data_IF_925214093188
#
_entry.id   IF_925214093188
#
_cell.length_a   1.000
_cell.length_b   1.000
_cell.length_c   1.000
_cell.angle_alpha   90.00
_cell.angle_beta   90.00
_cell.angle_gamma   90.00
#
_symmetry.space_group_name_H-M   'P 1'
#
loop_
_entity.id
_entity.type
_entity.pdbx_description
1 polymer ?
#
# COMPACT_ATOMS: atom_id res chain seq x y z
N UNK A 1 19.87 18.18 4.35
CA UNK A 1 19.31 16.77 4.27
C UNK A 1 18.91 15.94 6.04
N UNK A 2 20.37 15.87 6.18
CA UNK A 2 20.29 15.31 7.85
C UNK A 2 18.89 15.05 8.65
N UNK A 3 18.82 16.62 8.83
CA UNK A 3 17.77 17.06 9.97
C UNK A 3 16.70 15.99 9.60
N UNK A 4 16.35 16.65 7.69
CA UNK A 4 15.12 16.20 7.00
C UNK A 4 14.35 14.71 7.73
N UNK A 5 15.53 14.22 7.14
CA UNK A 5 15.80 12.32 7.69
C UNK A 5 15.41 12.37 8.86
N UNK A 6 15.75 12.84 9.68
CA UNK A 6 15.50 12.21 11.67
C UNK A 6 14.43 13.13 11.63
N UNK A 7 13.56 14.03 11.42
CA UNK A 7 12.73 14.67 11.53
C UNK A 7 11.40 13.87 10.74
N UNK A 8 11.72 13.12 9.54
CA UNK A 8 10.71 12.01 8.81
C UNK A 8 10.79 10.97 10.05
N UNK A 9 11.61 10.25 10.25
CA UNK A 9 11.71 8.74 10.91
C UNK A 9 11.25 9.30 12.40
N UNK A 10 11.17 10.54 13.54
CA UNK A 10 10.53 10.81 14.25
C UNK A 10 8.65 10.65 13.93
N UNK A 11 8.43 10.92 13.04
CA UNK A 11 6.98 10.92 12.23
C UNK A 11 6.58 9.72 11.86
N UNK A 12 7.53 9.02 11.07
CA UNK A 12 7.00 7.60 11.04
C UNK A 12 7.22 6.65 11.87
N UNK A 13 7.57 6.73 12.71
CA UNK A 13 7.78 6.23 14.44
C UNK A 13 6.48 5.90 14.78
N UNK A 14 5.35 7.08 14.56
CA UNK A 14 4.15 7.49 15.29
C UNK A 14 3.21 6.71 14.57
N UNK A 15 3.79 5.82 13.19
CA UNK A 15 2.84 5.27 12.26
C UNK A 15 2.05 4.43 12.95
N UNK A 16 3.08 3.59 13.76
CA UNK A 16 2.49 2.23 14.59
C UNK A 16 1.07 2.04 15.30
N UNK A 17 1.00 3.58 15.84
CA UNK A 17 -0.13 3.69 16.20
C UNK A 17 -1.90 3.59 15.53
N UNK A 18 -1.55 3.82 14.46
CA UNK A 18 -2.73 3.66 13.48
C UNK A 18 -2.06 2.32 12.35
N UNK A 19 -3.48 1.65 12.61
CA UNK A 19 -3.93 -0.29 12.59
C UNK A 19 -4.96 0.15 11.97
N UNK A 20 -4.70 -0.85 10.51
CA UNK A 20 -5.96 -1.80 10.60
C UNK A 20 -6.21 -3.41 10.61
N UNK A 21 -6.99 -3.93 10.91
CA UNK A 21 -7.23 -5.60 11.33
C UNK A 21 -6.76 -6.16 10.59
N UNK A 22 -6.97 -6.00 9.32
CA UNK A 22 -6.38 -6.89 8.57
C UNK A 22 -4.91 -6.31 7.75
N UNK A 23 -4.52 -5.03 8.09
CA UNK A 23 -3.21 -5.06 6.86
C UNK A 23 -1.96 -5.02 8.61
N UNK A 24 -2.66 -4.57 9.71
CA UNK A 24 -1.96 -4.20 10.46
C UNK A 24 -1.23 -2.77 10.89
N UNK A 25 -0.05 -2.53 11.30
CA UNK A 25 0.28 -0.66 10.87
C UNK A 25 0.38 -0.26 9.45
N UNK A 26 0.40 0.68 9.61
CA UNK A 26 0.45 2.10 8.47
C UNK A 26 2.32 1.88 8.38
N UNK A 27 2.83 1.73 7.48
CA UNK A 27 4.56 1.69 7.07
C UNK A 27 4.73 3.10 5.87
N UNK A 28 6.30 3.47 6.56
CA UNK A 28 6.56 4.56 5.42
C UNK A 28 8.08 4.18 5.84
N UNK A 29 8.73 4.45 4.19
CA UNK A 29 10.26 3.95 4.51
C UNK A 29 10.86 5.17 3.47
N UNK A 30 12.35 6.00 3.87
CA UNK A 30 12.89 6.40 2.94
C UNK A 30 13.43 5.17 2.41
N UNK A 31 13.20 4.81 0.98
CA UNK A 31 14.01 4.14 -0.07
C UNK A 31 15.06 4.76 -0.66
N UNK A 32 15.17 5.64 -0.88
CA UNK A 32 16.32 6.59 -1.63
C UNK A 32 16.66 7.58 -1.00
N UNK A 33 18.11 7.37 -1.07
CA UNK A 33 18.56 9.04 -0.89
C UNK A 33 19.80 9.55 -1.90
N UNK A 34 20.13 10.78 -2.32
CA UNK A 34 21.20 11.08 -3.69
C UNK A 34 21.15 12.88 -3.59
N UNK A 35 22.65 12.77 -3.59
CA UNK A 35 23.31 13.99 -3.57
C UNK A 35 24.48 14.24 -3.76
N UNK A 36 25.18 15.28 -4.34
CA UNK A 36 26.51 15.52 -4.78
C UNK A 36 26.90 15.21 -5.59
N UNK A 37 28.55 14.90 -6.26
CA UNK A 37 28.74 14.76 -7.63
C UNK A 37 30.51 14.57 -7.29
N UNK A 38 30.85 14.84 -6.12
CA UNK A 38 32.38 13.95 -5.52
C UNK A 38 32.59 14.74 -4.11
N UNK A 39 33.41 14.09 -3.69
CA UNK A 39 33.66 14.22 -1.88
C UNK A 39 33.95 15.31 -1.43
N UNK A 40 34.75 16.12 -2.35
CA UNK A 40 35.63 17.36 -2.11
C UNK A 40 34.98 18.45 -2.77
N UNK A 41 34.09 18.32 -3.24
CA UNK A 41 32.82 19.54 -3.74
C UNK A 41 31.83 19.30 -2.26
N UNK A 42 31.35 20.94 -1.93
CA UNK A 42 30.21 20.84 -1.50
C UNK A 42 28.87 21.08 -2.00
N UNK A 43 28.00 19.57 -1.44
CA UNK A 43 26.81 19.17 -2.43
C UNK A 43 25.98 20.66 -2.68
N UNK A 44 24.98 20.66 -4.01
CA UNK A 44 24.29 22.18 -3.97
C UNK A 44 22.84 21.37 -3.81
N UNK A 45 22.64 20.10 -4.15
CA UNK A 45 21.26 19.66 -3.76
C UNK A 45 21.47 18.31 -3.36
N UNK A 46 20.43 18.03 -2.43
CA UNK A 46 20.50 16.56 -2.09
C UNK A 46 18.85 16.41 -2.16
N UNK A 47 18.24 15.10 -2.77
CA UNK A 47 16.86 14.48 -2.84
C UNK A 47 16.78 12.72 -2.06
N UNK A 48 15.51 12.89 -1.66
CA UNK A 48 15.34 11.39 -0.76
C UNK A 48 13.97 11.61 -1.76
N UNK A 49 13.62 9.70 -1.56
CA UNK A 49 12.53 9.13 -2.29
C UNK A 49 11.37 8.41 -0.85
N UNK A 50 10.07 8.71 -0.31
CA UNK A 50 9.80 8.12 0.40
C UNK A 50 8.58 7.29 -0.46
N UNK A 51 8.56 5.94 0.23
CA UNK A 51 7.67 5.01 -0.36
C UNK A 51 6.48 5.13 1.19
N UNK A 52 5.29 5.46 1.10
CA UNK A 52 4.39 5.40 2.09
C UNK A 52 3.08 4.53 1.61
N UNK A 53 2.89 3.51 2.51
CA UNK A 53 1.66 2.35 2.86
C UNK A 53 0.82 3.27 3.30
N UNK A 54 -0.50 3.51 2.86
CA UNK A 54 -1.65 4.23 3.18
C UNK A 54 -2.96 2.94 3.18
N UNK A 55 -2.52 3.31 5.12
CA UNK A 55 -4.16 2.27 5.15
C UNK A 55 -5.24 2.98 4.63
N UNK A 56 -6.74 2.24 3.95
CA UNK A 56 -8.16 2.63 3.88
C UNK A 56 -8.37 4.04 4.32
N UNK A 57 -8.22 4.06 5.57
CA UNK A 57 -8.73 5.08 6.61
C UNK A 57 -8.36 6.14 6.47
N UNK A 58 -7.05 6.59 5.84
CA UNK A 58 -5.74 7.82 5.25
C UNK A 58 -6.07 8.81 4.83
N UNK A 59 -6.33 9.57 4.78
CA UNK A 59 -6.32 10.55 3.17
C UNK A 59 -5.07 11.32 2.86
N UNK A 60 -5.02 11.33 1.74
CA UNK A 60 -3.83 11.31 0.93
C UNK A 60 -3.48 12.99 0.95
N UNK A 61 -3.75 13.62 1.19
CA UNK A 61 -4.02 15.35 1.23
C UNK A 61 -3.59 15.13 2.84
N UNK A 62 -3.65 14.98 3.74
CA UNK A 62 -3.62 14.89 5.04
C UNK A 62 -2.19 14.64 5.61
N UNK A 63 -1.86 13.19 4.55
CA UNK A 63 -0.14 12.55 4.91
C UNK A 63 0.68 13.77 3.99
N UNK A 64 0.20 14.52 2.73
CA UNK A 64 1.13 14.98 1.96
C UNK A 64 1.18 16.53 2.94
N UNK A 65 0.15 17.17 3.66
CA UNK A 65 0.20 18.43 4.64
C UNK A 65 1.18 17.79 5.82
N UNK A 66 1.14 16.44 6.09
CA UNK A 66 2.15 16.30 7.44
C UNK A 66 3.60 16.42 6.89
N UNK A 67 3.67 16.06 5.51
CA UNK A 67 5.50 15.95 4.89
C UNK A 67 5.79 17.29 5.21
N UNK A 68 4.64 18.52 4.50
CA UNK A 68 4.95 19.54 4.48
C UNK A 68 5.40 20.17 5.66
N UNK A 69 4.07 20.55 6.97
CA UNK A 69 4.36 20.55 8.13
C UNK A 69 6.13 20.35 8.54
N UNK A 70 6.28 18.92 8.36
CA UNK A 70 8.08 18.60 8.69
C UNK A 70 8.81 19.37 8.11
N UNK A 71 8.67 19.65 6.67
CA UNK A 71 9.49 20.78 5.75
C UNK A 71 9.78 21.89 6.46
N UNK A 72 8.47 22.39 6.42
CA UNK A 72 8.72 23.98 7.25
C UNK A 72 9.30 24.10 8.36
N UNK A 73 8.97 23.09 9.04
CA UNK A 73 9.71 22.90 10.33
C UNK A 73 11.34 23.00 10.52
N UNK A 74 11.49 22.07 9.74
CA UNK A 74 13.03 22.29 9.50
C UNK A 74 13.51 23.05 8.54
N UNK A 75 12.97 23.57 7.76
CA UNK A 75 13.39 24.92 7.14
C UNK A 75 13.73 26.43 7.97
N UNK A 76 12.55 26.36 8.95
CA UNK A 76 12.72 27.67 9.68
C UNK A 76 14.19 27.12 10.69
N UNK A 77 14.32 26.26 10.97
CA UNK A 77 15.45 25.75 12.07
C UNK A 77 16.91 26.12 11.27
N UNK A 78 16.94 25.67 9.96
CA UNK A 78 17.82 25.59 9.52
C UNK A 78 18.04 27.38 8.55
N UNK A 79 18.61 28.21 8.73
CA UNK A 79 18.49 29.36 7.77
C UNK A 79 19.59 29.45 6.45
N UNK A 80 18.64 29.65 5.30
CA UNK A 80 19.24 29.57 3.93
C UNK A 80 19.16 28.16 3.68
N UNK A 81 18.34 26.86 3.85
CA UNK A 81 17.88 25.99 3.59
C UNK A 81 16.77 26.14 2.42
N UNK A 82 16.79 25.46 1.53
CA UNK A 82 15.31 25.44 0.23
C UNK A 82 15.09 23.94 0.52
N UNK A 83 13.49 23.77 0.70
CA UNK A 83 13.32 22.60 0.38
C UNK A 83 12.14 22.50 -0.60
N UNK A 84 11.76 21.74 -1.47
CA UNK A 84 10.91 21.27 -2.49
C UNK A 84 10.55 20.33 -1.99
N UNK A 85 8.66 19.67 -1.99
CA UNK A 85 8.22 18.58 -2.29
C UNK A 85 7.45 18.61 -3.43
N UNK A 86 8.08 17.64 -4.31
CA UNK A 86 7.25 17.21 -5.39
C UNK A 86 6.07 16.33 -5.63
N UNK A 87 5.10 16.33 -6.37
CA UNK A 87 4.15 15.72 -6.38
C UNK A 87 4.12 14.20 -6.49
N UNK A 88 3.32 13.31 -5.51
CA UNK A 88 3.85 12.17 -5.83
C UNK A 88 3.83 11.51 -7.24
N UNK A 89 4.91 10.80 -6.92
CA UNK A 89 4.46 10.05 -8.67
C UNK A 89 3.41 8.74 -8.87
N UNK A 90 3.30 7.79 -7.55
CA UNK A 90 1.78 7.29 -7.57
C UNK A 90 1.25 7.90 -6.29
N UNK A 91 -0.16 7.24 -6.58
CA UNK A 91 -1.24 8.10 -5.68
C UNK A 91 -2.27 6.69 -5.72
N UNK A 92 -2.07 5.81 -5.32
CA UNK A 92 -3.60 4.42 -4.71
C UNK A 92 -3.88 4.72 -3.57
N UNK A 93 -4.89 4.56 -3.12
CA UNK A 93 -5.90 4.26 -2.04
C UNK A 93 -6.16 2.60 -1.63
N UNK A 94 -6.46 2.11 -0.25
CA UNK A 94 -6.13 0.85 -0.22
C UNK A 94 -7.45 0.77 -0.50
N UNK A 95 -7.69 -0.88 -0.40
CA UNK A 95 -8.74 -1.33 -1.19
C UNK A 95 -9.45 -1.97 0.63
N UNK A 96 -10.58 -1.21 0.96
CA UNK A 96 -11.30 -1.54 1.88
C UNK A 96 -13.06 -2.17 1.96
N UNK A 97 -13.42 -3.21 1.12
CA UNK A 97 -14.36 -3.65 1.23
C UNK A 97 -14.82 -3.59 2.40
N UNK A 98 -16.00 -3.74 2.35
CA UNK A 98 -17.30 -4.53 4.01
C UNK A 98 -17.72 -5.75 3.67
N UNK A 99 -17.29 -6.39 5.22
CA UNK A 99 -17.36 -7.82 5.15
C UNK A 99 -18.59 -7.92 4.92
N UNK A 100 -19.90 -7.09 4.63
CA UNK A 100 -21.27 -7.52 4.56
C UNK A 100 -21.13 -7.15 3.09
N UNK A 101 -20.67 -6.43 2.38
CA UNK A 101 -20.42 -6.50 1.01
C UNK A 101 -21.12 -7.95 -0.22
N UNK A 102 -22.17 -7.97 -0.98
CA UNK A 102 -21.94 -9.29 -1.69
C UNK A 102 -21.28 -9.92 -2.20
N UNK A 103 -20.45 -9.55 -2.95
CA UNK A 103 -19.05 -9.86 -3.08
C UNK A 103 -18.16 -10.85 -1.84
N UNK A 104 -18.22 -10.14 -0.76
CA UNK A 104 -17.20 -11.14 0.20
C UNK A 104 -18.23 -11.97 0.99
N UNK A 105 -19.34 -11.75 1.27
CA UNK A 105 -20.40 -12.84 1.23
C UNK A 105 -20.63 -14.01 0.47
N UNK A 106 -20.85 -13.74 -0.67
CA UNK A 106 -20.57 -14.75 -1.72
C UNK A 106 -19.30 -15.61 -1.87
N UNK A 107 -18.24 -14.94 -1.39
CA UNK A 107 -16.93 -15.53 -1.85
C UNK A 107 -16.68 -16.89 -0.60
N UNK A 108 -17.31 -16.23 0.77
CA UNK A 108 -16.99 -17.13 1.68
C UNK A 108 -18.19 -18.33 1.23
N UNK A 109 -19.45 -17.98 1.04
CA UNK A 109 -20.12 -19.16 0.92
C UNK A 109 -19.16 -20.12 -0.26
N UNK A 110 -19.08 -19.53 -1.37
CA UNK A 110 -18.75 -20.37 -2.35
C UNK A 110 -16.95 -21.36 -1.72
N UNK A 111 -16.24 -20.40 -1.26
CA UNK A 111 -15.29 -21.11 -0.49
C UNK A 111 -15.03 -22.15 0.63
N UNK A 112 -16.15 -22.00 1.37
CA UNK A 112 -16.89 -22.81 2.16
C UNK A 112 -17.31 -24.55 1.41
N UNK A 113 -18.37 -24.13 0.24
CA UNK A 113 -18.79 -25.44 -0.14
C UNK A 113 -17.27 -26.06 -1.11
N UNK A 114 -16.53 -25.01 -1.34
CA UNK A 114 -15.01 -25.53 -1.98
C UNK A 114 -14.49 -26.50 -0.79
N UNK A 115 -14.51 -26.47 0.68
CA UNK A 115 -13.52 -26.65 1.39
C UNK A 115 -12.69 -25.98 1.79
N UNK A 116 -12.03 -24.83 1.15
CA UNK A 116 -11.45 -23.93 1.35
C UNK A 116 -11.28 -22.74 2.80
N UNK A 117 -10.50 -22.10 2.82
CA UNK A 117 -10.71 -20.89 4.28
C UNK A 117 -11.71 -19.92 3.87
N UNK A 118 -12.92 -19.68 4.47
CA UNK A 118 -13.50 -18.36 4.16
C UNK A 118 -13.05 -16.64 4.46
N UNK A 119 -12.55 -16.94 5.37
CA UNK A 119 -12.21 -15.35 6.30
C UNK A 119 -10.72 -14.87 5.27
N UNK A 120 -11.65 -13.66 5.44
CA UNK A 120 -10.91 -12.64 4.92
C UNK A 120 -9.44 -12.29 5.19
N UNK A 121 -8.48 -11.90 4.42
CA UNK A 121 -7.35 -11.45 4.92
C UNK A 121 -6.55 -10.10 3.57
N UNK A 122 -5.74 -9.79 4.85
CA UNK A 122 -5.21 -8.55 4.18
C UNK A 122 -3.73 -8.79 3.27
N UNK A 123 -3.69 -7.56 2.14
CA UNK A 123 -2.28 -7.94 1.45
C UNK A 123 -1.83 -6.50 1.64
N UNK A 124 -0.70 -6.68 1.54
CA UNK A 124 -0.21 -4.82 1.58
C UNK A 124 0.77 -4.51 0.74
N UNK A 125 0.34 -5.33 -1.08
CA UNK A 125 0.23 -4.26 -2.43
C UNK A 125 -1.09 -3.97 -2.88
N UNK A 126 -0.50 -2.90 -3.83
CA UNK A 126 -1.57 -1.98 -4.17
C UNK A 126 -2.15 -2.65 -5.55
N UNK A 127 -3.23 -2.56 -6.21
CA UNK A 127 -4.12 -3.40 -6.95
C UNK A 127 -5.11 -1.97 -7.42
N UNK A 128 -5.58 -2.59 -8.85
CA UNK A 128 -6.27 -2.00 -9.38
C UNK A 128 -8.06 -2.03 -8.98
N UNK A 129 -8.18 -3.08 -7.70
CA UNK A 129 -9.51 -2.60 -7.26
C UNK A 129 -9.96 -1.88 -6.72
N UNK A 130 -8.78 -1.42 -6.05
CA UNK A 130 -9.07 -0.32 -5.23
C UNK A 130 -9.20 0.94 -5.95
N UNK A 131 -9.73 0.90 -7.38
CA UNK A 131 -10.16 2.28 -8.05
C UNK A 131 -11.37 2.03 -8.88
N UNK A 132 -11.76 0.35 -8.65
CA UNK A 132 -12.75 -0.31 -8.68
C UNK A 132 -14.08 0.45 -7.85
N UNK A 133 -13.52 0.20 -6.51
CA UNK A 133 -14.54 0.32 -5.28
C UNK A 133 -14.06 1.80 -5.32
N UNK A 134 -13.35 2.95 -5.68
CA UNK A 134 -13.80 4.11 -5.79
C UNK A 134 -14.35 4.43 -6.88
N UNK A 135 -14.93 3.89 -7.93
CA UNK A 135 -16.05 4.02 -8.85
C UNK A 135 -17.06 3.31 -8.32
N UNK A 136 -17.76 3.22 -7.26
CA UNK A 136 -18.81 1.84 -6.45
C UNK A 136 -18.72 0.50 -6.47
N UNK A 137 -17.77 0.08 -7.09
CA UNK A 137 -17.50 -1.59 -7.66
C UNK A 137 -16.97 -2.05 -6.00
N UNK A 138 -18.13 -2.98 -5.70
CA UNK A 138 -17.00 -3.84 -4.12
C UNK A 138 -16.41 -4.63 -4.71
N UNK A 139 -14.74 -4.85 -4.33
CA UNK A 139 -14.35 -5.49 -5.22
C UNK A 139 -13.45 -6.80 -4.40
N UNK A 140 -12.97 -7.87 -4.56
CA UNK A 140 -12.09 -8.58 -3.83
C UNK A 140 -10.63 -9.02 -4.64
N UNK A 141 -9.69 -9.10 -3.68
CA UNK A 141 -8.73 -9.97 -4.49
C UNK A 141 -8.86 -11.66 -4.29
N UNK A 142 -8.88 -12.54 -5.51
CA UNK A 142 -8.44 -14.15 -5.07
C UNK A 142 -8.05 -14.28 -6.42
N UNK A 143 -7.07 -15.27 -6.02
CA UNK A 143 -6.04 -15.67 -7.27
C UNK A 143 -5.22 -16.99 -6.23
N UNK A 144 -5.12 -17.64 -7.44
CA UNK A 144 -3.67 -19.01 -6.96
C UNK A 144 -2.12 -18.52 -6.41
N UNK A 145 -1.57 -18.88 -6.03
CA UNK A 145 -0.41 -18.46 -6.09
C UNK A 145 -0.31 -17.45 -4.55
N UNK A 146 1.37 -17.43 -4.29
CA UNK A 146 1.82 -16.33 -3.49
C UNK A 146 2.37 -15.08 -3.72
N UNK A 147 2.11 -14.53 -3.01
CA UNK A 147 2.96 -12.89 -3.64
C UNK A 147 4.43 -13.11 -2.72
N UNK A 148 5.00 -13.89 -2.29
CA UNK A 148 6.44 -14.14 -2.25
C UNK A 148 7.28 -14.55 -2.77
N UNK A 149 6.52 -15.50 -4.11
CA UNK A 149 6.79 -15.86 -5.54
C UNK A 149 6.78 -14.87 -7.00
N UNK A 150 5.86 -13.88 -6.30
CA UNK A 150 5.45 -12.60 -7.22
C UNK A 150 6.97 -11.98 -7.53
N UNK A 151 7.62 -11.66 -8.48
CA UNK A 151 8.77 -10.36 -8.84
C UNK A 151 10.03 -10.80 -8.03
N UNK A 152 10.21 -12.66 -8.28
CA UNK A 152 11.10 -13.15 -7.85
C UNK A 152 12.18 -13.64 -8.91
N UNK A 153 13.41 -13.95 -9.15
CA UNK A 153 14.35 -14.26 -9.72
C UNK A 153 13.63 -15.95 -10.65
N UNK A 154 13.15 -16.49 -9.48
CA UNK A 154 12.05 -17.83 -10.22
C UNK A 154 10.61 -18.00 -9.57
N UNK A 155 9.37 -17.39 -10.71
CA UNK A 155 8.25 -17.11 -10.41
C UNK A 155 7.75 -18.27 -10.76
N UNK A 156 6.35 -18.93 -9.84
CA UNK A 156 5.98 -20.21 -9.88
C UNK A 156 4.90 -20.17 -9.37
N UNK A 157 3.38 -21.01 -9.99
CA UNK A 157 2.01 -21.62 -9.05
C UNK A 157 2.01 -22.51 -9.74
N UNK A 158 1.77 -23.16 -8.15
CA UNK A 158 1.31 -24.13 -8.12
C UNK A 158 0.01 -24.98 -9.35
N UNK A 159 -0.26 -25.43 -10.27
CA UNK A 159 -1.12 -26.33 -10.66
C UNK A 159 -2.51 -26.60 -10.45
N UNK A 160 -2.18 -27.02 -8.73
CA UNK A 160 -3.77 -27.38 -8.21
C UNK A 160 -3.97 -26.19 -7.50
N UNK A 161 -3.62 -25.26 -7.21
CA UNK A 161 -4.45 -23.82 -6.94
C UNK A 161 -5.21 -23.10 -8.08
N UNK A 162 -4.69 -23.59 -9.20
CA UNK A 162 -5.08 -22.99 -10.65
C UNK A 162 -6.09 -23.54 -10.76
N UNK A 163 -6.12 -24.52 -10.91
CA UNK A 163 -7.40 -25.43 -10.75
C UNK A 163 -9.00 -24.87 -9.75
N UNK A 164 -8.24 -25.15 -8.39
CA UNK A 164 -9.23 -24.67 -7.52
C UNK A 164 -9.59 -22.96 -7.40
N UNK A 165 -8.94 -22.36 -7.92
CA UNK A 165 -9.39 -20.90 -8.55
C UNK A 165 -10.14 -20.67 -9.73
N UNK A 166 -10.14 -21.85 -10.98
CA UNK A 166 -10.99 -21.94 -11.46
C UNK A 166 -12.65 -22.24 -11.44
N UNK A 167 -12.51 -23.46 -10.15
CA UNK A 167 -13.77 -24.15 -9.59
C UNK A 167 -14.35 -23.09 -8.82
N UNK A 168 -13.66 -22.50 -7.59
CA UNK A 168 -13.86 -20.69 -7.46
C UNK A 168 -14.52 -20.03 -7.93
N UNK A 169 -14.06 -19.72 -9.28
CA UNK A 169 -14.67 -18.51 -9.88
C UNK A 169 -15.96 -18.82 -10.92
N UNK A 170 -15.95 -20.13 -11.21
CA UNK A 170 -17.24 -20.46 -11.74
C UNK A 170 -18.49 -20.68 -10.79
N UNK A 171 -17.80 -21.11 -10.01
CA UNK A 171 -19.41 -21.31 -8.75
C UNK A 171 -19.13 -20.21 -8.24
N UNK A 172 -18.51 -19.07 -8.00
CA UNK A 172 -19.18 -17.62 -7.87
C UNK A 172 -19.80 -16.89 -8.98
N UNK A 173 -19.57 -17.04 -10.07
CA UNK A 173 -20.18 -16.51 -11.13
C UNK A 173 -22.12 -16.67 -11.27
N UNK A 174 -21.68 -18.20 -11.48
CA UNK A 174 -23.21 -18.68 -11.14
C UNK A 174 -23.93 -17.98 -9.83
N UNK A 175 -23.53 -17.79 -8.67
CA UNK A 175 -24.00 -17.70 -7.41
C UNK A 175 -24.30 -15.99 -7.73
N UNK A 176 -23.44 -15.05 -8.00
CA UNK A 176 -23.74 -14.21 -8.70
C UNK A 176 -24.81 -13.84 -9.21
N UNK A 177 -25.16 -14.19 -10.44
CA UNK A 177 -25.99 -14.40 -11.66
C UNK A 177 -27.60 -14.74 -10.90
N UNK A 178 -27.39 -15.33 -10.01
CA UNK A 178 -28.94 -15.85 -9.58
C UNK A 178 -29.27 -14.61 -8.72
#
# INVERSE_FOLDING_TARGET
MARLLLAIEDEHAQLEGLTHPLLGPSTANVGMISGGIQVNFVPDQCAIEIDRRLLPIENVQEVLASYQRIIDRVASAVPGARFEMEAPMLVDRGLDTSPDARIVQTAGRVLRQLGENPEPSGVAFGSDASKLMIAGVDSILFGPGSIDQAHGAVEYVDLEQVLRAEQFYYALIREFGE
#
